data_IF_980642919529
#
_entry.id   IF_980642919529
#
_cell.length_a   1.000
_cell.length_b   1.000
_cell.length_c   1.000
_cell.angle_alpha   90.00
_cell.angle_beta   90.00
_cell.angle_gamma   90.00
#
_symmetry.space_group_name_H-M   'P 1'
#
loop_
_entity.id
_entity.type
_entity.pdbx_description
1 polymer ?
#
# COMPACT_ATOMS: atom_id res chain seq x y z
N UNK A 1 -38.41 -4.16 7.72
CA UNK A 1 -37.10 -4.30 7.53
C UNK A 1 -37.08 -3.53 5.78
N UNK A 2 -36.38 -2.58 6.04
CA UNK A 2 -36.24 -2.15 5.16
C UNK A 2 -34.66 -1.03 4.72
N UNK A 3 -33.71 -1.98 4.39
CA UNK A 3 -32.44 -1.74 4.93
C UNK A 3 -31.90 -0.87 3.70
N UNK A 4 -31.61 0.73 3.75
CA UNK A 4 -31.42 1.29 3.51
C UNK A 4 -30.16 1.52 2.38
N UNK A 5 -30.33 1.10 0.87
CA UNK A 5 -30.38 1.04 -0.22
C UNK A 5 -29.93 2.26 -0.43
N UNK A 6 -29.67 3.41 0.13
CA UNK A 6 -29.81 4.48 -0.51
C UNK A 6 -28.35 4.99 -0.32
N UNK A 7 -27.77 4.38 0.54
CA UNK A 7 -26.37 4.68 1.29
C UNK A 7 -24.92 4.12 0.22
N UNK A 8 -25.37 2.78 -0.27
CA UNK A 8 -24.49 2.09 -1.15
C UNK A 8 -24.91 2.77 -2.72
N UNK A 9 -25.81 3.46 -3.00
CA UNK A 9 -26.04 3.59 -4.23
C UNK A 9 -25.86 4.96 -4.53
N UNK A 10 -25.45 5.94 -3.86
CA UNK A 10 -24.67 7.09 -3.46
C UNK A 10 -23.22 7.09 -3.97
N UNK A 11 -22.44 6.12 -2.80
CA UNK A 11 -21.41 6.03 -2.92
C UNK A 11 -21.28 5.39 -4.43
N UNK A 12 -21.68 4.25 -5.09
CA UNK A 12 -21.98 3.84 -6.20
C UNK A 12 -21.57 5.50 -7.18
N UNK A 13 -22.46 6.54 -7.33
CA UNK A 13 -22.55 7.37 -7.98
C UNK A 13 -21.57 8.35 -7.85
N UNK A 14 -21.13 8.78 -6.66
CA UNK A 14 -20.50 9.47 -6.26
C UNK A 14 -18.69 8.94 -6.70
N UNK A 15 -18.66 7.24 -6.93
CA UNK A 15 -17.38 6.99 -7.54
C UNK A 15 -17.36 6.92 -9.10
N UNK A 16 -18.44 6.92 -9.77
CA UNK A 16 -17.94 6.73 -11.31
C UNK A 16 -18.13 8.16 -11.62
N UNK A 17 -18.84 9.23 -10.51
CA UNK A 17 -18.80 10.63 -11.47
C UNK A 17 -17.33 10.87 -11.22
N UNK A 18 -16.60 10.25 -9.91
CA UNK A 18 -15.02 11.16 -9.74
C UNK A 18 -14.00 10.13 -10.84
N UNK A 19 -14.80 8.69 -11.48
CA UNK A 19 -14.12 8.16 -12.44
C UNK A 19 -14.18 8.60 -13.92
N UNK A 20 -15.20 9.67 -14.11
CA UNK A 20 -15.42 10.20 -15.61
C UNK A 20 -14.22 11.11 -15.30
N UNK A 21 -14.59 12.16 -14.40
CA UNK A 21 -13.16 13.30 -14.01
C UNK A 21 -11.98 12.55 -14.70
N UNK A 22 -11.66 12.01 -13.56
CA UNK A 22 -10.03 11.50 -13.75
C UNK A 22 -9.74 10.83 -15.20
N UNK A 23 -10.85 10.63 -16.21
CA UNK A 23 -10.19 10.01 -17.12
C UNK A 23 -10.66 10.81 -18.59
N UNK A 24 -11.22 11.98 -18.01
CA UNK A 24 -11.01 13.13 -19.18
C UNK A 24 -9.78 14.03 -18.67
N UNK A 25 -9.44 14.35 -17.52
CA UNK A 25 -8.70 15.35 -16.68
C UNK A 25 -7.05 14.50 -17.39
N UNK A 26 -6.92 13.32 -17.43
CA UNK A 26 -5.74 12.31 -17.52
C UNK A 26 -5.62 12.68 -19.68
N UNK A 27 -6.85 12.23 -19.60
CA UNK A 27 -7.15 12.43 -21.49
C UNK A 27 -6.52 13.80 -22.29
N UNK A 28 -7.08 15.07 -21.09
CA UNK A 28 -6.75 16.52 -21.64
C UNK A 28 -5.17 16.77 -21.29
N UNK A 29 -4.71 16.57 -20.37
CA UNK A 29 -3.38 16.84 -20.11
C UNK A 29 -2.35 15.85 -20.88
N UNK A 30 -2.88 14.66 -21.32
CA UNK A 30 -1.81 14.26 -22.49
C UNK A 30 -2.26 14.70 -23.97
N UNK A 31 -3.45 15.52 -24.19
CA UNK A 31 -3.55 16.16 -25.44
C UNK A 31 -3.05 17.41 -25.19
N UNK A 32 -2.59 18.34 -23.92
CA UNK A 32 -2.46 19.19 -23.66
C UNK A 32 -0.59 19.13 -23.79
N UNK A 33 -0.20 18.30 -22.71
CA UNK A 33 1.41 18.14 -22.51
C UNK A 33 2.06 17.31 -23.40
N UNK A 34 1.35 16.31 -24.18
CA UNK A 34 2.25 15.36 -24.85
C UNK A 34 1.55 15.95 -26.24
N UNK A 35 1.01 16.75 -26.99
CA UNK A 35 0.65 16.96 -27.96
C UNK A 35 1.74 17.01 -29.28
N UNK A 36 2.69 16.52 -29.10
CA UNK A 36 3.83 16.15 -30.52
C UNK A 36 4.20 14.34 -30.47
N UNK A 37 3.68 13.61 -29.43
CA UNK A 37 4.02 12.76 -28.88
C UNK A 37 3.13 11.51 -30.18
N UNK A 38 1.99 12.18 -30.81
CA UNK A 38 1.29 11.41 -32.15
C UNK A 38 2.39 12.16 -33.13
N UNK A 39 3.12 13.32 -33.43
CA UNK A 39 3.81 13.35 -34.52
C UNK A 39 5.42 11.91 -33.96
N UNK A 40 5.90 12.59 -32.61
CA UNK A 40 7.12 11.64 -33.06
C UNK A 40 7.02 9.91 -32.78
N UNK A 41 6.24 9.90 -32.23
CA UNK A 41 5.75 8.41 -32.80
C UNK A 41 4.09 8.02 -33.07
N UNK A 42 4.13 7.69 -34.18
CA UNK A 42 3.11 7.88 -35.50
C UNK A 42 2.18 6.29 -35.22
N UNK A 43 0.92 6.40 -34.95
CA UNK A 43 0.03 5.29 -34.47
C UNK A 43 0.72 4.00 -35.42
N UNK A 44 0.38 3.14 -34.97
CA UNK A 44 0.83 1.68 -35.26
C UNK A 44 2.41 1.64 -35.79
N UNK A 45 2.96 2.87 -35.92
CA UNK A 45 4.43 2.44 -36.44
C UNK A 45 5.16 1.54 -34.87
N UNK A 46 6.12 1.07 -35.48
CA UNK A 46 7.03 0.28 -34.39
C UNK A 46 7.92 0.75 -33.47
N UNK A 47 8.22 2.06 -33.15
CA UNK A 47 8.74 2.79 -32.74
C UNK A 47 8.18 3.44 -31.65
N UNK A 48 6.24 3.61 -31.57
CA UNK A 48 5.58 3.89 -30.85
C UNK A 48 5.30 2.44 -29.69
N UNK A 49 5.07 1.23 -30.72
CA UNK A 49 5.32 -0.03 -29.78
C UNK A 49 6.57 -0.23 -28.91
N UNK A 50 7.65 -0.20 -29.61
CA UNK A 50 9.10 -0.15 -28.55
C UNK A 50 8.53 1.15 -27.50
N UNK A 51 8.59 2.19 -27.46
CA UNK A 51 8.35 3.24 -26.43
C UNK A 51 7.19 3.27 -25.68
N UNK A 52 6.16 2.54 -25.97
CA UNK A 52 5.14 1.30 -25.09
C UNK A 52 5.41 0.66 -24.45
N UNK A 53 6.70 -0.57 -24.50
CA UNK A 53 7.22 -1.21 -23.69
C UNK A 53 8.42 -0.54 -23.13
N UNK A 54 8.83 -0.02 -23.31
CA UNK A 54 10.27 0.98 -22.61
C UNK A 54 8.98 1.65 -21.04
N UNK A 55 8.19 2.28 -21.68
CA UNK A 55 7.05 2.98 -20.45
C UNK A 55 6.12 1.75 -19.64
N UNK A 56 6.67 1.03 -19.88
CA UNK A 56 5.69 -0.07 -19.02
C UNK A 56 6.65 -0.99 -18.59
N UNK A 57 7.67 -1.23 -18.85
CA UNK A 57 9.42 -1.98 -18.06
C UNK A 57 9.78 -0.91 -16.97
N UNK A 58 9.51 0.48 -17.62
CA UNK A 58 9.76 1.44 -16.12
C UNK A 58 8.72 2.15 -15.12
N UNK A 59 7.43 1.80 -15.91
CA UNK A 59 6.05 1.72 -14.79
C UNK A 59 6.39 0.30 -13.61
N UNK A 60 6.48 -0.44 -14.09
CA UNK A 60 6.51 -1.61 -13.64
C UNK A 60 8.03 -1.44 -12.33
N UNK A 61 9.07 -1.19 -13.31
CA UNK A 61 10.14 -0.73 -11.82
C UNK A 61 10.02 0.37 -11.28
N UNK A 62 9.41 0.96 -11.15
CA UNK A 62 8.73 2.38 -9.95
C UNK A 62 7.99 1.90 -9.16
N UNK A 63 6.94 0.76 -9.69
CA UNK A 63 6.04 0.24 -8.70
C UNK A 63 6.68 -0.96 -7.72
N UNK A 64 7.33 -1.29 -8.16
CA UNK A 64 8.39 -2.61 -7.71
C UNK A 64 8.85 -1.60 -6.22
N UNK A 65 9.89 -0.52 -6.41
CA UNK A 65 10.44 0.19 -5.57
C UNK A 65 9.22 0.67 -4.16
N UNK A 66 8.05 0.99 -4.99
CA UNK A 66 7.38 1.41 -4.17
C UNK A 66 6.94 -0.17 -3.02
N UNK A 67 6.54 -0.99 -3.79
CA UNK A 67 5.97 -2.46 -3.24
C UNK A 67 7.36 -2.69 -1.99
N UNK A 68 8.23 -3.46 -2.43
CA UNK A 68 9.18 -3.28 -1.64
C UNK A 68 9.80 -2.30 -0.54
N UNK A 69 9.37 -1.17 -0.74
CA UNK A 69 9.54 -0.39 0.37
C UNK A 69 8.13 -0.31 1.83
N UNK A 70 7.25 -0.62 1.11
CA UNK A 70 5.94 -1.13 2.03
C UNK A 70 6.00 -3.05 2.62
N UNK A 71 6.59 -3.71 1.76
CA UNK A 71 6.53 -4.51 2.32
C UNK A 71 8.27 -4.59 3.84
N UNK A 72 8.89 -3.86 3.22
CA UNK A 72 10.43 -3.60 4.73
C UNK A 72 9.71 -3.27 5.59
N UNK A 73 8.50 -2.28 5.69
CA UNK A 73 7.71 -2.15 6.72
C UNK A 73 6.57 -2.72 7.35
N UNK A 74 6.31 -3.60 6.32
CA UNK A 74 5.44 -5.03 6.68
C UNK A 74 5.29 -5.17 8.29
N UNK A 75 6.31 -6.08 8.78
CA UNK A 75 6.82 -6.43 10.36
C UNK A 75 6.89 -5.69 11.14
N UNK A 76 6.87 -4.29 11.04
CA UNK A 76 7.50 -3.32 11.78
C UNK A 76 5.48 -2.70 12.45
N UNK A 77 4.88 -2.68 11.36
CA UNK A 77 3.86 -2.63 11.06
C UNK A 77 2.93 -3.44 11.71
N UNK A 78 2.97 -4.45 11.83
CA UNK A 78 2.39 -5.63 12.46
C UNK A 78 3.18 -5.94 14.21
N UNK A 79 4.10 -5.52 14.29
CA UNK A 79 4.88 -5.47 15.36
C UNK A 79 3.94 -4.35 16.48
N UNK A 80 3.58 -2.95 15.76
CA UNK A 80 3.20 -1.63 16.09
C UNK A 80 1.61 -2.01 16.72
N UNK A 81 0.82 -3.05 16.06
CA UNK A 81 -0.48 -3.23 16.06
C UNK A 81 -0.42 -4.25 17.19
N UNK A 82 0.64 -5.27 17.33
CA UNK A 82 0.44 -5.97 18.70
C UNK A 82 0.60 -5.77 19.49
N UNK A 83 1.79 -4.81 19.81
CA UNK A 83 2.50 -4.10 21.15
C UNK A 83 0.55 -3.22 21.50
N UNK A 84 -0.15 -2.35 20.50
CA UNK A 84 -1.31 -1.81 20.62
C UNK A 84 -2.26 -2.55 21.31
N UNK A 85 -2.76 -4.00 20.53
CA UNK A 85 -3.44 -4.87 21.40
C UNK A 85 -2.95 -5.51 22.73
N UNK A 86 -1.74 -5.37 22.95
CA UNK A 86 -0.95 -5.82 24.43
C UNK A 86 -1.38 -4.58 25.50
N UNK A 87 -1.51 -3.57 24.95
CA UNK A 87 -2.02 -2.18 25.68
C UNK A 87 -3.64 -1.92 25.97
N UNK A 88 -4.02 -1.92 24.87
CA UNK A 88 -5.41 -2.11 24.49
C UNK A 88 -6.37 -3.53 25.60
N UNK A 89 -5.46 -4.08 25.66
CA UNK A 89 -6.00 -5.47 26.89
C UNK A 89 -5.94 -4.58 28.12
N UNK A 90 -4.43 -4.64 28.12
CA UNK A 90 -4.14 -4.59 29.91
C UNK A 90 -5.10 -3.40 29.90
N UNK A 91 -5.93 -2.94 30.57
CA UNK A 91 -6.73 -1.82 31.27
C UNK A 91 -6.01 -0.98 32.60
N UNK A 92 -4.55 -0.88 32.26
CA UNK A 92 -3.66 -0.83 33.22
C UNK A 92 -2.22 0.12 32.81
N UNK A 93 -1.86 1.18 33.97
CA UNK A 93 -0.71 2.42 33.24
C UNK A 93 0.60 1.50 32.86
N UNK A 94 1.19 2.06 31.98
CA UNK A 94 2.36 1.63 31.73
C UNK A 94 3.45 1.78 32.54
N UNK A 95 3.08 1.09 33.54
CA UNK A 95 4.32 0.71 34.72
C UNK A 95 4.30 -0.99 35.37
N UNK A 96 3.35 -1.74 34.57
CA UNK A 96 2.98 -3.39 35.11
C UNK A 96 4.58 -3.75 33.78
N UNK A 97 5.68 -4.39 34.65
CA UNK A 97 6.58 -5.14 34.09
C UNK A 97 6.14 -5.93 33.52
N UNK A 98 4.79 -6.71 33.23
CA UNK A 98 4.19 -8.02 32.71
C UNK A 98 3.77 -7.77 31.43
N UNK A 99 3.11 -6.30 31.16
CA UNK A 99 2.52 -5.83 30.36
C UNK A 99 3.54 -5.83 29.35
N UNK A 100 4.83 -4.87 29.35
CA UNK A 100 6.05 -4.39 29.21
C UNK A 100 6.70 -6.14 28.45
N UNK A 101 6.60 -6.57 29.39
CA UNK A 101 7.46 -8.12 28.77
C UNK A 101 6.66 -8.79 27.57
N UNK A 102 4.94 -9.01 27.85
CA UNK A 102 4.60 -9.12 26.97
C UNK A 102 4.31 -8.37 25.38
N UNK A 103 4.15 -6.89 25.83
CA UNK A 103 4.34 -6.61 24.57
C UNK A 103 6.11 -6.20 23.67
N UNK A 104 7.15 -6.79 24.67
CA UNK A 104 8.57 -7.20 23.99
C UNK A 104 8.21 -8.29 23.41
N UNK A 105 8.07 -9.37 23.62
CA UNK A 105 7.78 -10.69 23.48
C UNK A 105 7.05 -10.73 21.81
N UNK A 106 6.17 -10.23 21.66
CA UNK A 106 5.01 -10.20 20.74
C UNK A 106 5.82 -8.89 19.72
N UNK A 107 6.41 -7.73 20.08
CA UNK A 107 6.96 -7.30 18.79
C UNK A 107 8.22 -7.65 18.28
N UNK A 108 8.93 -8.47 19.21
CA UNK A 108 9.84 -9.33 18.65
C UNK A 108 9.47 -10.55 17.96
N UNK A 109 8.25 -11.74 18.45
CA UNK A 109 8.05 -12.11 16.92
C UNK A 109 7.44 -12.04 15.81
N UNK A 110 6.81 -10.85 15.70
CA UNK A 110 6.93 -10.34 14.49
C UNK A 110 7.38 -9.75 13.82
N UNK A 111 8.68 -8.54 14.16
CA UNK A 111 9.86 -8.42 13.79
C UNK A 111 11.02 -9.17 13.18
N UNK A 112 10.84 -10.33 13.73
CA UNK A 112 12.26 -11.41 13.36
C UNK A 112 11.35 -12.59 12.77
N UNK A 113 9.80 -12.90 12.86
CA UNK A 113 9.42 -13.52 12.13
C UNK A 113 10.32 -14.71 10.69
N UNK A 114 10.51 -13.14 9.71
CA UNK A 114 11.71 -13.80 8.48
C UNK A 114 12.81 -13.61 8.83
N UNK A 115 13.55 -14.05 10.13
CA UNK A 115 14.90 -14.35 10.46
C UNK A 115 15.69 -15.83 10.02
N UNK A 116 16.83 -15.90 9.59
CA UNK A 116 16.80 -17.51 9.74
C UNK A 116 17.28 -17.76 11.03
N UNK A 117 17.59 -16.34 12.18
CA UNK A 117 18.17 -17.22 13.27
C UNK A 117 17.34 -16.77 14.47
N UNK A 118 16.12 -16.90 13.92
CA UNK A 118 14.84 -16.11 14.84
C UNK A 118 14.79 -17.84 15.90
N UNK A 119 15.47 -18.74 16.21
CA UNK A 119 15.86 -19.85 17.41
C UNK A 119 16.83 -19.25 18.43
N UNK A 120 17.91 -18.60 17.93
CA UNK A 120 18.95 -17.64 19.06
C UNK A 120 18.07 -16.49 19.52
N UNK A 121 17.35 -15.89 18.89
CA UNK A 121 16.33 -14.67 19.73
C UNK A 121 15.99 -15.21 21.02
N UNK A 122 16.10 -15.65 21.88
CA UNK A 122 15.68 -15.62 23.61
C UNK A 122 15.14 -14.02 23.87
N UNK A 123 13.49 -14.14 23.77
CA UNK A 123 13.00 -13.34 23.82
C UNK A 123 12.28 -13.25 25.48
N UNK A 124 13.26 -13.17 26.58
CA UNK A 124 12.82 -13.44 28.44
C UNK A 124 11.83 -14.65 28.47
N UNK A 125 12.78 -15.66 28.89
CA UNK A 125 11.67 -16.73 29.44
C UNK A 125 11.39 -16.55 30.72
#
# INVERSE_FOLDING_TARGET
MLCDNTVENNNYKSSLRRLGTKKGNIERHFKSMHADVGKKFPPQSLMRKEKVKQLKSKLFEQQSTFVKKTLQNEAATIASFRVAKVIARRKKPYQDGEMIKEAFVEAGEALFAGFKNKTEMHFFS
#
